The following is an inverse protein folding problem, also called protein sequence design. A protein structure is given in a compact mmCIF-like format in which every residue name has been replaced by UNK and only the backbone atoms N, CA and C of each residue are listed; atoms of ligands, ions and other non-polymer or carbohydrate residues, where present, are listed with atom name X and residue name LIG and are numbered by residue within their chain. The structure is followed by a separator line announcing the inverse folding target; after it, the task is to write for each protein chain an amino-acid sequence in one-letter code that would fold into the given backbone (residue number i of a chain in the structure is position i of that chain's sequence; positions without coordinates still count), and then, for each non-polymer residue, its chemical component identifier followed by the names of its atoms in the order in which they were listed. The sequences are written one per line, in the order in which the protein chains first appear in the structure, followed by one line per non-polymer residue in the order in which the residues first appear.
data_IF_728878901797
#
_entry.id   IF_728878901797
#
_cell.length_a   1.000
_cell.length_b   1.000
_cell.length_c   1.000
_cell.angle_alpha   90.00
_cell.angle_beta   90.00
_cell.angle_gamma   90.00
#
_symmetry.space_group_name_H-M   'P 1'
#
loop_
_entity.id
_entity.type
_entity.pdbx_description
1 polymer ?
#
# COMPACT_ATOMS: atom_id res chain seq x y z
N UNK A 1 7.16 9.82 20.16
CA UNK A 1 7.27 9.06 21.66
C UNK A 1 7.34 10.25 22.45
N UNK A 2 7.81 11.53 22.05
CA UNK A 2 8.17 12.62 23.21
C UNK A 2 8.89 12.66 24.44
N UNK A 3 9.92 12.39 23.86
CA UNK A 3 11.16 12.40 24.64
C UNK A 3 11.76 13.81 24.63
N UNK A 4 11.68 14.12 23.03
CA UNK A 4 12.74 14.92 22.68
C UNK A 4 11.39 16.08 21.83
N UNK A 5 11.50 17.46 21.64
CA UNK A 5 10.80 18.30 21.00
C UNK A 5 11.66 18.82 20.22
N UNK A 6 11.12 18.97 19.16
CA UNK A 6 11.73 19.95 17.91
C UNK A 6 11.13 21.21 17.90
N UNK A 7 11.93 22.24 17.84
CA UNK A 7 11.55 23.51 17.48
C UNK A 7 11.68 24.09 15.98
N UNK A 8 10.62 24.56 15.68
CA UNK A 8 10.62 24.95 14.27
C UNK A 8 11.16 26.18 14.33
N UNK A 9 11.56 26.91 15.01
CA UNK A 9 12.03 28.21 14.91
C UNK A 9 13.27 28.56 14.81
N UNK A 10 14.11 28.35 15.70
CA UNK A 10 15.76 27.90 15.68
C UNK A 10 16.09 26.29 15.11
N UNK A 11 15.57 25.63 14.60
CA UNK A 11 16.07 24.34 13.87
C UNK A 11 17.06 23.41 14.92
N UNK A 12 16.24 23.55 16.47
CA UNK A 12 16.51 22.78 17.57
C UNK A 12 15.46 21.81 17.93
N UNK A 13 16.39 20.46 19.09
CA UNK A 13 16.19 19.90 19.70
C UNK A 13 16.07 19.63 21.03
N UNK A 14 14.85 20.12 21.92
CA UNK A 14 14.64 20.18 23.19
C UNK A 14 14.44 18.68 24.08
N UNK A 15 15.18 18.77 25.17
CA UNK A 15 14.80 17.00 26.04
C UNK A 15 13.38 17.82 26.60
N UNK A 16 11.98 17.07 26.47
CA UNK A 16 11.00 17.14 27.42
C UNK A 16 11.20 16.90 29.12
N UNK A 17 10.07 17.13 29.46
CA UNK A 17 10.01 16.26 30.64
C UNK A 17 9.82 15.17 30.90
N UNK A 18 9.37 14.50 30.37
CA UNK A 18 9.18 12.81 29.85
C UNK A 18 10.74 12.20 29.54
N UNK A 19 11.44 13.39 28.74
CA UNK A 19 12.36 12.68 28.20
C UNK A 19 13.73 12.96 29.54
N UNK A 20 13.38 14.06 30.58
CA UNK A 20 14.25 14.25 31.74
C UNK A 20 13.86 13.14 32.57
N UNK A 21 12.78 12.91 32.89
CA UNK A 21 12.35 12.07 33.84
C UNK A 21 12.72 10.63 33.52
N UNK A 22 12.74 9.93 32.51
CA UNK A 22 13.20 8.77 31.97
C UNK A 22 14.93 8.85 32.29
N UNK A 23 15.61 9.65 31.72
CA UNK A 23 17.32 9.85 32.12
C UNK A 23 18.13 9.97 33.40
N UNK A 24 16.57 10.45 34.35
CA UNK A 24 16.94 10.52 35.98
C UNK A 24 16.82 9.08 36.55
N UNK A 25 15.85 8.44 36.18
CA UNK A 25 14.79 7.39 36.56
C UNK A 25 16.23 6.19 36.32
N UNK A 26 16.59 5.54 37.80
CA UNK A 26 17.85 5.10 37.85
C UNK A 26 17.17 3.27 37.87
N UNK A 27 15.62 3.04 39.08
CA UNK A 27 15.13 2.19 38.90
C UNK A 27 14.59 1.53 37.18
N UNK A 28 15.15 0.11 36.80
CA UNK A 28 14.64 -0.45 35.31
C UNK A 28 13.22 -0.49 35.70
N UNK A 29 12.41 -0.59 36.39
CA UNK A 29 10.94 -1.12 36.26
C UNK A 29 10.44 0.48 36.10
N UNK A 30 11.34 1.41 36.80
CA UNK A 30 10.68 3.37 36.33
C UNK A 30 10.88 3.55 35.05
N UNK A 31 11.60 3.07 34.50
CA UNK A 31 12.39 3.59 33.06
C UNK A 31 11.07 2.66 32.46
N UNK A 32 10.77 1.48 32.35
CA UNK A 32 10.23 0.57 31.53
C UNK A 32 8.31 1.16 31.60
N UNK A 33 7.96 1.62 32.84
CA UNK A 33 6.86 2.42 33.07
C UNK A 33 6.75 3.39 31.88
N UNK A 34 7.75 4.52 32.06
CA UNK A 34 7.93 5.62 30.84
C UNK A 34 8.08 5.32 29.91
N UNK A 35 8.60 4.78 29.38
CA UNK A 35 8.66 3.90 27.55
C UNK A 35 7.84 3.28 27.76
N UNK A 36 6.69 2.42 28.29
CA UNK A 36 5.63 1.96 28.00
C UNK A 36 4.54 3.10 27.86
N UNK A 37 4.74 3.83 28.63
CA UNK A 37 3.66 5.41 28.41
C UNK A 37 4.04 6.47 27.22
N UNK A 38 5.38 6.06 26.70
CA UNK A 38 5.66 7.16 25.78
C UNK A 38 5.45 6.20 24.41
N UNK A 39 5.40 4.85 24.24
CA UNK A 39 5.23 4.25 23.17
C UNK A 39 3.46 3.93 23.14
N UNK A 40 2.85 4.34 23.92
CA UNK A 40 1.18 4.48 24.19
C UNK A 40 1.20 5.52 23.90
N UNK A 41 1.40 6.64 23.89
CA UNK A 41 1.42 8.31 23.47
C UNK A 41 1.70 7.97 22.16
N UNK A 42 2.40 7.14 21.20
CA UNK A 42 2.58 6.78 19.87
C UNK A 42 1.09 6.32 19.03
N UNK A 43 0.42 7.52 18.51
CA UNK A 43 -0.68 6.98 17.64
C UNK A 43 -0.61 5.88 17.16
N UNK A 44 0.18 5.21 15.99
CA UNK A 44 0.49 3.87 15.25
C UNK A 44 0.73 2.84 16.21
N UNK A 45 1.30 3.00 17.47
CA UNK A 45 1.11 1.91 18.28
C UNK A 45 0.22 0.98 18.80
N UNK A 46 -0.73 2.40 19.37
CA UNK A 46 -2.22 2.19 19.97
C UNK A 46 -2.62 1.53 18.81
N UNK A 47 -2.86 1.84 17.09
CA UNK A 47 -3.34 1.28 16.01
C UNK A 47 -3.03 -0.48 15.92
N UNK A 48 -1.91 -0.61 16.21
CA UNK A 48 -1.60 -2.01 16.54
C UNK A 48 -2.10 -2.57 16.89
N UNK A 49 -2.41 -2.18 18.63
CA UNK A 49 -2.84 -3.01 19.34
C UNK A 49 -4.33 -3.00 19.40
N UNK A 50 -4.70 -1.92 18.93
CA UNK A 50 -6.58 -2.12 18.80
C UNK A 50 -6.58 -2.81 17.60
N UNK A 51 -5.88 -3.26 16.25
CA UNK A 51 -6.52 -4.26 15.15
C UNK A 51 -6.14 -5.43 15.60
N UNK A 52 -5.53 -5.89 17.03
CA UNK A 52 -4.96 -6.84 17.86
C UNK A 52 -6.24 -7.46 18.77
N UNK A 53 -6.61 -6.57 19.17
CA UNK A 53 -7.52 -6.65 20.59
C UNK A 53 -8.87 -8.07 20.09
N UNK A 54 -9.47 -8.01 19.05
CA UNK A 54 -10.30 -9.04 18.73
C UNK A 54 -9.73 -10.42 18.67
N UNK A 55 -8.67 -10.90 18.92
CA UNK A 55 -7.92 -12.21 19.57
C UNK A 55 -7.62 -12.62 17.93
N UNK A 56 -7.36 -11.67 16.93
CA UNK A 56 -7.24 -12.21 15.68
C UNK A 56 -5.60 -11.98 15.45
N UNK A 57 -4.91 -13.35 14.72
CA UNK A 57 -3.54 -13.39 14.68
C UNK A 57 -3.77 -12.57 13.25
N UNK A 58 -2.51 -10.96 13.32
CA UNK A 58 -2.70 -10.48 11.92
C UNK A 58 -0.78 -10.69 11.74
N UNK A 59 -0.69 -10.91 10.49
CA UNK A 59 0.54 -10.68 9.81
C UNK A 59 0.80 -9.49 9.67
N UNK A 60 2.62 -9.31 9.54
CA UNK A 60 2.90 -7.64 9.31
C UNK A 60 2.36 -6.90 7.98
N UNK A 61 1.67 -7.87 7.06
CA UNK A 61 1.17 -7.27 5.49
C UNK A 61 0.03 -7.14 6.21
N UNK A 62 -1.43 -7.70 7.06
CA UNK A 62 -2.69 -7.27 7.22
C UNK A 62 -2.46 -6.17 7.99
N UNK A 63 -1.98 -6.32 9.15
CA UNK A 63 -1.52 -4.69 9.70
C UNK A 63 -1.10 -3.40 8.86
N UNK A 64 0.20 -3.35 7.88
CA UNK A 64 0.32 -2.97 6.82
C UNK A 64 -1.01 -1.84 6.35
N UNK A 65 -1.96 -3.36 5.56
CA UNK A 65 -2.85 -2.48 4.72
C UNK A 65 -3.41 -1.68 5.59
N UNK A 66 -3.54 -1.76 6.91
CA UNK A 66 -4.52 -0.82 7.70
C UNK A 66 -3.60 0.59 8.79
N UNK A 67 -2.45 0.73 8.25
CA UNK A 67 -1.52 1.42 8.89
C UNK A 67 -1.44 2.94 7.93
N UNK A 68 -1.44 4.12 8.52
CA UNK A 68 -1.11 5.07 7.86
C UNK A 68 -2.13 5.81 6.77
N UNK A 69 -1.62 6.43 5.90
CA UNK A 69 -2.64 7.14 4.63
C UNK A 69 -2.47 6.08 3.37
N UNK A 70 -3.67 5.87 3.34
CA UNK A 70 -3.78 4.80 2.11
C UNK A 70 -3.09 6.16 -0.09
N UNK A 71 -2.88 4.67 0.14
CA UNK A 71 -2.51 5.56 -1.62
C UNK A 71 -1.60 6.62 -1.88
N UNK A 72 -0.81 6.39 -0.62
CA UNK A 72 0.65 7.17 -0.73
C UNK A 72 1.90 6.18 -0.58
N UNK A 73 3.20 6.42 -1.22
CA UNK A 73 4.35 5.95 -1.26
C UNK A 73 4.82 5.53 -0.02
N UNK A 74 4.80 6.33 0.92
CA UNK A 74 5.01 6.33 2.55
C UNK A 74 4.10 5.16 3.48
N UNK A 75 3.38 4.87 2.60
CA UNK A 75 2.20 3.66 3.34
C UNK A 75 1.88 2.32 2.35
N UNK A 76 3.14 1.91 1.50
CA UNK A 76 2.71 0.59 0.63
C UNK A 76 2.49 -0.45 1.78
N UNK A 77 1.81 -1.40 0.93
CA UNK A 77 1.63 -2.84 1.83
C UNK A 77 1.32 -3.60 0.81
N UNK A 78 1.72 -4.74 0.48
CA UNK A 78 0.89 -6.25 -0.38
C UNK A 78 -0.03 -6.34 -0.04
N UNK A 79 -0.83 -7.38 -0.42
CA UNK A 79 -1.69 -8.81 0.46
C UNK A 79 -0.87 -9.99 0.44
N UNK A 80 -0.95 -10.31 1.90
CA UNK A 80 -0.23 -11.76 1.83
C UNK A 80 -0.57 -12.98 1.46
N UNK A 81 -1.56 -12.93 0.54
CA UNK A 81 -2.15 -13.85 -0.52
C UNK A 81 -0.79 -13.74 -1.36
N UNK A 82 -0.87 -12.70 -2.17
CA UNK A 82 0.20 -12.42 -3.05
C UNK A 82 1.57 -12.83 -2.75
N UNK A 83 2.07 -12.23 -1.75
CA UNK A 83 3.37 -12.53 -1.10
C UNK A 83 3.93 -14.07 -1.09
N UNK A 84 2.45 -14.95 -0.35
CA UNK A 84 2.57 -16.25 -0.46
C UNK A 84 2.57 -16.74 -1.76
N UNK A 85 1.87 -16.63 -2.69
CA UNK A 85 1.83 -17.28 -3.83
C UNK A 85 2.96 -17.45 -4.55
N UNK A 86 3.24 -16.24 -4.24
CA UNK A 86 5.17 -15.61 -5.15
C UNK A 86 6.28 -16.91 -4.66
N UNK A 87 5.79 -16.86 -3.21
CA UNK A 87 6.94 -17.17 -2.18
C UNK A 87 6.87 -18.91 -2.52
N UNK A 88 5.43 -19.35 -2.35
CA UNK A 88 5.51 -20.85 -2.61
C UNK A 88 5.21 -21.63 -4.23
N UNK A 89 5.85 -20.39 -5.60
CA UNK A 89 6.18 -20.47 -6.99
C UNK A 89 7.66 -20.70 -7.07
N UNK A 90 8.71 -20.26 -6.07
CA UNK A 90 9.77 -20.31 -5.80
C UNK A 90 10.54 -21.49 -5.24
N UNK A 91 11.23 -21.74 -6.32
CA UNK A 91 12.12 -23.06 -5.91
C UNK A 91 13.71 -23.23 -4.87
N UNK A 92 13.95 -21.99 -4.76
CA UNK A 92 15.39 -21.78 -4.14
C UNK A 92 14.99 -21.32 -2.26
N UNK A 93 15.68 -21.85 -1.31
CA UNK A 93 15.38 -20.87 -0.48
C UNK A 93 16.03 -19.89 -0.40
N UNK A 94 17.33 -19.25 -1.26
CA UNK A 94 18.03 -17.90 -1.25
C UNK A 94 17.09 -17.28 -2.04
N UNK A 95 16.00 -17.38 -2.62
CA UNK A 95 15.15 -16.71 -3.67
C UNK A 95 14.32 -16.39 -2.77
N UNK A 96 13.65 -16.99 -2.30
CA UNK A 96 12.54 -17.00 -0.87
C UNK A 96 12.79 -15.83 -0.02
N UNK A 97 14.21 -16.07 0.64
CA UNK A 97 14.41 -14.89 1.45
C UNK A 97 14.83 -13.56 1.03
N UNK A 98 15.20 -13.61 -0.54
CA UNK A 98 14.55 -12.29 -1.39
C UNK A 98 13.38 -11.52 -1.70
N UNK A 99 12.78 -12.63 -1.98
CA UNK A 99 11.22 -12.26 -1.89
C UNK A 99 10.67 -11.64 -0.92
N UNK A 100 10.95 -12.17 0.18
CA UNK A 100 10.45 -11.94 1.86
C UNK A 100 10.90 -10.08 1.83
N UNK A 101 12.19 -9.77 1.49
CA UNK A 101 12.54 -8.43 1.47
C UNK A 101 12.02 -7.36 0.72
N UNK A 102 12.04 -8.03 -0.64
CA UNK A 102 12.07 -7.00 -2.02
C UNK A 102 10.40 -6.85 -1.83
N UNK A 103 9.46 -7.19 -1.04
CA UNK A 103 8.13 -7.11 -1.41
C UNK A 103 7.68 -6.93 -0.07
N UNK A 104 8.05 -6.26 0.82
CA UNK A 104 8.06 -5.23 2.23
C UNK A 104 7.87 -3.95 2.10
N UNK A 105 6.35 -3.64 1.84
CA UNK A 105 6.36 -2.33 1.65
C UNK A 105 6.62 -1.23 3.17
N UNK A 106 6.28 -0.02 2.47
CA UNK A 106 7.10 1.09 3.76
C UNK A 106 6.03 0.54 4.62
N UNK A 107 4.83 0.77 4.86
CA UNK A 107 3.47 0.19 5.92
C UNK A 107 4.03 -1.11 6.75
N UNK A 108 4.39 -2.16 6.04
CA UNK A 108 4.84 -3.40 6.61
C UNK A 108 6.25 -3.40 7.27
N UNK A 109 6.97 -2.45 6.96
CA UNK A 109 8.38 -2.07 7.92
C UNK A 109 7.65 -1.84 8.73
N UNK A 110 7.25 -0.17 8.78
CA UNK A 110 6.30 0.13 9.50
C UNK A 110 5.92 -0.75 10.84
N UNK A 111 4.77 -1.53 10.13
CA UNK A 111 3.96 -2.45 11.36
C UNK A 111 5.00 -3.80 12.20
N UNK A 112 5.76 -3.59 10.84
CA UNK A 112 6.93 -4.96 11.91
C UNK A 112 8.18 -3.97 13.38
N UNK A 113 8.17 -2.90 12.92
CA UNK A 113 8.71 -2.13 13.74
C UNK A 113 8.37 -1.81 14.88
N UNK A 114 7.19 -1.22 14.86
CA UNK A 114 6.51 -0.91 15.43
C UNK A 114 5.97 -1.75 16.48
N UNK A 115 5.78 -3.24 16.14
CA UNK A 115 5.38 -4.08 16.60
C UNK A 115 6.45 -5.02 17.38
N UNK A 116 7.57 -4.73 16.91
CA UNK A 116 9.11 -5.00 17.83
C UNK A 116 9.02 -4.24 19.42
N UNK A 117 9.13 -3.00 19.15
CA UNK A 117 9.17 -2.32 20.10
C UNK A 117 7.26 -2.59 21.21
N UNK A 118 6.44 -2.70 21.25
CA UNK A 118 5.51 -3.61 21.85
C UNK A 118 5.74 -4.84 21.96
N UNK A 119 6.66 -5.51 21.73
CA UNK A 119 6.46 -7.21 22.28
C UNK A 119 8.15 -6.99 22.94
N UNK A 120 9.21 -5.77 22.54
CA UNK A 120 10.09 -5.89 23.86
C UNK A 120 8.95 -5.18 25.21
N UNK A 121 8.11 -4.29 25.44
CA UNK A 121 7.45 -4.07 26.52
C UNK A 121 6.45 -5.27 26.82
N UNK A 122 6.68 -6.72 26.38
CA UNK A 122 5.72 -7.29 26.42
C UNK A 122 3.94 -6.98 26.44
N UNK A 123 3.79 -6.38 25.59
CA UNK A 123 2.42 -5.79 25.14
C UNK A 123 1.84 -6.70 23.59
N UNK A 124 2.95 -7.31 22.76
CA UNK A 124 2.40 -8.34 21.89
C UNK A 124 3.51 -9.42 21.99
N UNK A 125 2.97 -10.74 21.07
CA UNK A 125 3.45 -11.39 21.49
C UNK A 125 4.17 -11.73 19.35
N UNK A 126 5.04 -12.04 19.06
CA UNK A 126 5.62 -12.64 17.89
C UNK A 126 4.95 -14.06 17.88
N UNK A 127 4.41 -14.57 16.72
CA UNK A 127 3.83 -15.97 16.55
C UNK A 127 4.23 -16.42 14.61
N UNK A 128 4.01 -17.49 14.38
CA UNK A 128 3.86 -17.60 13.05
C UNK A 128 2.12 -17.41 12.66
N UNK A 129 2.02 -17.39 11.83
CA UNK A 129 0.85 -17.43 10.77
C UNK A 129 0.89 -18.29 9.72
N UNK A 130 0.10 -19.28 9.80
CA UNK A 130 0.04 -20.40 8.39
C UNK A 130 -0.56 -19.95 7.50
N UNK A 131 -0.42 -19.09 6.17
CA UNK A 131 -1.47 -19.16 5.37
C UNK A 131 -1.58 -19.99 4.14
N UNK A 132 -2.53 -20.40 3.37
CA UNK A 132 -3.14 -21.42 2.65
C UNK A 132 -3.37 -20.55 1.56
N UNK A 133 -2.81 -21.00 0.42
CA UNK A 133 -3.39 -20.06 -1.00
C UNK A 133 -3.38 -21.05 -1.94
N UNK A 134 -4.34 -21.25 -2.97
CA UNK A 134 -4.59 -21.70 -4.12
C UNK A 134 -4.10 -21.49 -5.00
N UNK A 135 -3.59 -22.25 -6.10
CA UNK A 135 -2.55 -22.43 -6.92
C UNK A 135 -2.73 -23.36 -8.24
N UNK A 136 -3.92 -22.83 -8.68
CA UNK A 136 -4.71 -23.98 -9.81
C UNK A 136 -5.33 -24.53 -9.34
N UNK A 137 -5.11 -26.31 -8.97
CA UNK A 137 -5.96 -27.18 -8.39
C UNK A 137 -4.99 -27.64 -7.29
N UNK A 138 -3.63 -26.68 -6.97
CA UNK A 138 -2.91 -26.97 -5.81
C UNK A 138 -3.16 -26.25 -4.71
N UNK A 139 -2.75 -26.91 -3.26
CA UNK A 139 -2.69 -26.10 -2.21
C UNK A 139 -1.61 -25.88 -1.75
N UNK A 140 -1.42 -25.04 -1.63
CA UNK A 140 0.19 -24.65 -1.14
C UNK A 140 0.09 -23.78 0.25
N UNK A 141 1.01 -24.10 1.38
CA UNK A 141 0.75 -23.61 2.55
C UNK A 141 2.27 -22.87 3.40
N UNK A 142 2.25 -21.82 3.52
CA UNK A 142 3.27 -20.74 3.66
C UNK A 142 3.42 -20.30 5.05
N UNK A 143 4.40 -20.38 6.08
CA UNK A 143 4.60 -19.51 6.92
C UNK A 143 4.85 -18.31 7.03
N UNK A 144 4.04 -17.16 7.76
CA UNK A 144 4.75 -15.94 7.57
C UNK A 144 4.67 -15.94 9.14
N UNK A 145 6.24 -15.61 9.79
CA UNK A 145 6.85 -15.90 10.80
C UNK A 145 6.72 -14.59 12.07
N UNK A 146 5.81 -12.83 10.83
CA UNK A 146 6.07 -11.78 11.29
C UNK A 146 4.75 -11.56 11.51
N UNK A 147 3.20 -12.55 12.26
CA UNK A 147 2.42 -12.01 12.82
C UNK A 147 2.84 -11.72 14.57
N UNK A 148 1.35 -11.28 14.92
CA UNK A 148 1.64 -10.65 16.19
C UNK A 148 -0.02 -10.98 16.99
N UNK A 149 0.13 -11.00 18.46
CA UNK A 149 -1.11 -11.22 19.10
C UNK A 149 -1.02 -10.25 20.20
N UNK A 150 -1.78 -9.92 21.06
CA UNK A 150 -1.80 -8.77 21.45
C UNK A 150 -1.55 -9.68 23.14
N UNK A 151 -1.35 -9.58 24.09
CA UNK A 151 -1.06 -10.20 25.43
C UNK A 151 -1.95 -9.67 26.36
N UNK A 152 -2.22 -10.01 26.90
CA UNK A 152 -3.09 -9.55 28.83
C UNK A 152 -2.69 -8.22 29.34
N UNK A 153 -1.20 -8.07 29.11
CA UNK A 153 -0.33 -6.82 29.18
C UNK A 153 -0.70 -5.97 28.20
N UNK A 154 -0.96 -5.92 27.07
CA UNK A 154 -1.97 -5.46 26.06
C UNK A 154 -3.14 -4.70 26.34
N UNK A 155 -3.95 -5.50 26.50
CA UNK A 155 -5.23 -5.40 26.87
C UNK A 155 -5.67 -4.67 27.54
N UNK A 156 -4.69 -4.37 29.10
CA UNK A 156 -4.54 -3.67 29.94
C UNK A 156 -3.75 -2.23 29.62
N UNK A 157 -2.83 -2.26 28.72
CA UNK A 157 -2.61 -1.03 28.10
C UNK A 157 -3.33 -0.37 27.47
N UNK A 158 -4.04 -1.01 26.98
CA UNK A 158 -5.57 -0.15 25.87
C UNK A 158 -6.65 0.35 26.79
N UNK A 159 -6.97 -0.17 27.88
CA UNK A 159 -7.50 0.52 29.18
C UNK A 159 -6.86 1.77 29.73
N UNK A 160 -5.76 2.10 29.56
CA UNK A 160 -4.83 2.93 30.22
C UNK A 160 -5.16 4.01 28.77
N UNK A 161 -4.50 3.61 27.86
CA UNK A 161 -4.78 4.28 26.57
C UNK A 161 -6.12 5.21 26.66
N UNK A 162 -7.14 4.15 26.88
CA UNK A 162 -8.81 4.96 26.31
C UNK A 162 -9.25 5.83 27.70
N UNK A 163 -8.31 5.31 28.81
CA UNK A 163 -8.90 6.27 30.40
C UNK A 163 -10.01 5.56 31.18
N UNK A 164 -10.03 4.03 30.71
CA UNK A 164 -11.17 3.63 31.99
C UNK A 164 -11.33 3.04 32.89
N UNK A 165 -11.53 2.67 33.58
CA UNK A 165 -11.80 2.72 35.59
C UNK A 165 -11.05 3.61 35.77
N UNK A 166 -10.29 3.06 36.53
CA UNK A 166 -9.67 4.15 37.57
C UNK A 166 -8.45 5.15 36.51
N UNK A 167 -8.06 4.92 35.49
CA UNK A 167 -6.81 5.17 34.46
C UNK A 167 -7.03 6.60 33.81
N UNK A 168 -6.38 7.59 34.18
CA UNK A 168 -6.10 8.58 33.20
C UNK A 168 -5.76 8.86 31.49
N UNK A 169 -6.85 9.09 30.80
CA UNK A 169 -6.95 9.02 29.83
C UNK A 169 -5.02 9.61 28.77
N UNK A 170 -4.14 8.48 28.42
CA UNK A 170 -3.18 9.37 27.71
C UNK A 170 -2.91 9.70 26.63
N UNK A 171 -2.59 11.11 26.70
CA UNK A 171 -2.71 12.37 25.78
C UNK A 171 -1.39 11.18 24.63
N UNK A 172 -1.92 11.59 23.06
CA UNK A 172 -1.32 11.31 22.37
C UNK A 172 -0.29 12.68 21.46
N UNK A 173 1.14 12.15 21.48
CA UNK A 173 2.16 13.01 20.64
C UNK A 173 2.19 12.50 19.31
N UNK A 174 1.70 13.47 18.41
CA UNK A 174 2.25 13.89 17.66
C UNK A 174 2.53 14.82 16.44
N UNK A 175 3.58 14.30 15.71
CA UNK A 175 4.15 15.75 15.33
C UNK A 175 3.83 16.11 13.91
N UNK A 176 4.41 17.30 13.12
CA UNK A 176 3.70 17.57 11.87
C UNK A 176 4.16 16.90 10.76
N UNK A 177 5.92 16.09 11.08
CA UNK A 177 6.64 15.18 10.11
C UNK A 177 5.81 13.86 9.82
N UNK A 178 5.24 13.17 10.91
CA UNK A 178 4.05 11.87 10.67
C UNK A 178 3.19 12.02 9.72
N UNK A 179 2.46 13.09 9.47
CA UNK A 179 1.29 13.28 8.74
C UNK A 179 1.72 13.44 7.06
N UNK A 180 2.86 13.21 7.06
CA UNK A 180 3.24 12.58 5.49
C UNK A 180 4.56 12.48 5.38
N UNK A 181 5.24 10.92 4.80
CA UNK A 181 6.62 10.73 5.50
C UNK A 181 7.50 10.84 4.05
N UNK A 182 6.78 10.92 2.64
CA UNK A 182 8.21 10.85 1.32
C UNK A 182 6.58 11.78 0.13
N UNK A 183 7.60 12.27 -0.83
CA UNK A 183 6.76 13.07 -2.09
C UNK A 183 7.55 14.56 -1.89
N UNK A 184 7.50 14.86 -2.74
CA UNK A 184 8.36 16.63 -3.16
C UNK A 184 6.78 17.87 -2.55
N UNK A 185 5.81 16.98 -2.53
CA UNK A 185 5.03 18.04 -1.92
C UNK A 185 4.36 17.63 -0.36
N UNK A 186 5.65 16.96 0.27
CA UNK A 186 4.78 16.42 1.55
C UNK A 186 4.76 17.56 2.31
N UNK A 187 5.30 18.63 2.44
CA UNK A 187 5.09 20.07 2.96
C UNK A 187 3.83 20.59 3.49
N UNK A 188 3.27 20.65 1.70
CA UNK A 188 1.63 20.96 1.44
C UNK A 188 1.11 19.94 2.27
N UNK A 189 1.07 18.61 1.95
CA UNK A 189 -0.03 17.77 2.60
C UNK A 189 0.34 17.33 3.74
N UNK A 190 0.87 17.84 4.72
CA UNK A 190 1.38 17.59 6.03
C UNK A 190 0.89 19.01 6.66
N UNK A 191 0.66 20.31 6.21
CA UNK A 191 0.08 21.52 6.56
C UNK A 191 -1.41 20.85 6.43
N UNK A 192 -1.81 20.62 5.24
CA UNK A 192 -3.13 20.66 5.05
C UNK A 192 -3.71 19.48 6.05
N UNK A 193 -3.33 18.62 6.60
CA UNK A 193 -3.66 17.61 7.20
C UNK A 193 -3.46 18.20 8.52
N UNK A 194 -2.54 18.83 8.86
CA UNK A 194 -2.27 19.39 10.25
C UNK A 194 -3.31 20.53 10.49
N UNK A 195 -4.00 20.95 9.05
CA UNK A 195 -4.95 22.21 9.88
C UNK A 195 -6.40 21.22 9.71
N UNK A 196 -6.72 20.00 9.06
CA UNK A 196 -7.56 18.78 9.47
C UNK A 196 -7.38 18.76 10.91
N UNK A 197 -6.67 18.29 11.15
CA UNK A 197 -6.11 17.95 12.83
C UNK A 197 -6.72 18.80 13.54
N UNK A 198 -6.36 20.27 13.28
CA UNK A 198 -6.41 21.69 14.25
C UNK A 198 -8.56 21.62 14.30
N UNK A 199 -8.63 21.84 13.24
CA UNK A 199 -10.50 21.61 13.37
C UNK A 199 -10.90 20.63 13.82
N UNK A 200 -10.43 19.25 14.17
CA UNK A 200 -11.20 18.15 14.50
C UNK A 200 -11.00 18.42 16.11
N UNK A 201 -9.76 18.94 16.63
CA UNK A 201 -9.67 19.50 17.61
C UNK A 201 -10.35 20.76 18.77
N UNK A 202 -10.19 21.23 17.64
CA UNK A 202 -11.12 22.66 18.43
C UNK A 202 -13.30 22.10 18.37
N UNK A 203 -13.40 21.01 17.28
CA UNK A 203 -14.91 20.88 17.39
C UNK A 203 -14.79 19.69 18.30
N UNK A 204 -15.35 19.88 19.94
CA UNK A 204 -15.45 18.95 20.10
C UNK A 204 -16.82 18.24 20.44
N UNK A 205 -17.49 19.36 20.16
CA UNK A 205 -19.03 18.84 19.40
C UNK A 205 -19.35 17.57 18.12
N UNK A 206 -18.67 17.58 17.34
CA UNK A 206 -18.42 17.00 16.15
C UNK A 206 -18.37 18.58 14.52
N UNK A 207 -18.10 17.68 14.16
CA UNK A 207 -18.16 18.42 13.05
C UNK A 207 -18.05 17.74 11.35
N UNK A 208 -19.16 18.78 10.44
CA UNK A 208 -19.18 18.13 9.47
C UNK A 208 -17.70 17.94 7.83
N UNK A 209 -17.81 17.37 7.25
CA UNK A 209 -16.86 17.52 6.25
C UNK A 209 -17.20 18.41 5.37
N UNK A 210 -18.38 19.32 5.29
CA UNK A 210 -18.38 20.47 4.49
C UNK A 210 -18.22 21.90 5.44
N UNK A 211 -17.75 21.91 6.43
CA UNK A 211 -17.52 22.31 7.27
C UNK A 211 -15.84 22.51 7.34
N UNK A 212 -15.38 21.38 7.53
CA UNK A 212 -13.85 21.23 7.45
C UNK A 212 -13.18 21.61 6.00
N UNK A 213 -14.03 21.85 4.48
CA UNK A 213 -13.87 22.24 3.44
C UNK A 213 -13.48 23.65 3.92
N UNK A 214 -14.70 24.20 4.10
CA UNK A 214 -14.85 26.00 4.15
C UNK A 214 -13.51 26.56 5.70
N UNK A 215 -13.44 25.61 6.31
CA UNK A 215 -12.24 26.34 6.94
C UNK A 215 -10.63 26.07 6.76
N UNK A 216 -10.48 24.80 5.84
CA UNK A 216 -9.66 24.64 5.03
C UNK A 216 -9.77 25.97 3.85
N UNK A 217 -10.29 26.12 3.20
CA UNK A 217 -10.77 27.61 2.25
C UNK A 217 -10.04 28.46 2.74
N UNK A 218 -10.69 28.50 3.81
CA UNK A 218 -10.60 30.31 4.32
C UNK A 218 -8.89 29.85 4.81
N UNK A 219 -8.44 29.10 4.97
CA UNK A 219 -6.95 29.32 4.96
C UNK A 219 -5.93 28.76 3.86
N UNK A 220 -6.43 29.08 2.72
CA UNK A 220 -5.75 28.75 1.00
C UNK A 220 -5.48 27.70 0.61
N UNK A 221 -6.08 26.36 1.20
CA UNK A 221 -6.17 24.82 1.04
C UNK A 221 -7.60 24.58 0.26
N UNK A 222 -6.77 24.68 -1.03
CA UNK A 222 -8.12 24.14 -1.67
C UNK A 222 -8.06 22.88 -2.06
N UNK A 223 -8.99 21.60 -1.65
CA UNK A 223 -8.93 20.48 -2.32
C UNK A 223 -10.35 19.64 -2.72
N UNK A 224 -10.26 18.60 -3.08
CA UNK A 224 -11.16 17.78 -3.54
C UNK A 224 -11.82 17.48 -2.28
N UNK A 225 -13.33 16.93 -2.53
CA UNK A 225 -13.96 16.19 -0.66
C UNK A 225 -13.12 14.92 -0.52
N UNK A 226 -13.11 14.35 -1.57
CA UNK A 226 -12.38 12.81 -1.09
C UNK A 226 -10.92 12.99 -0.86
N UNK A 227 -10.53 14.16 -1.17
CA UNK A 227 -8.94 14.24 -0.62
C UNK A 227 -8.72 14.27 1.03
N UNK A 228 -9.33 15.17 1.02
CA UNK A 228 -10.32 15.20 2.63
C UNK A 228 -10.85 14.53 3.72
N UNK A 229 -11.56 13.56 2.77
CA UNK A 229 -12.03 11.96 3.40
C UNK A 229 -11.21 11.35 3.40
N UNK A 230 -10.32 10.91 2.84
CA UNK A 230 -9.04 9.83 2.47
C UNK A 230 -7.75 10.85 3.70
N UNK A 231 -7.66 12.11 4.01
CA UNK A 231 -6.99 12.59 4.89
C UNK A 231 -7.58 12.48 5.85
N UNK A 232 -8.91 12.45 6.28
CA UNK A 232 -9.32 11.60 7.90
C UNK A 232 -9.12 10.23 8.08
N UNK A 233 -8.98 9.36 7.36
CA UNK A 233 -9.27 8.13 7.24
C UNK A 233 -8.08 8.05 7.40
N UNK A 234 -6.94 8.33 6.61
CA UNK A 234 -5.39 8.24 7.48
C UNK A 234 -5.09 8.68 8.49
N UNK A 235 -6.26 9.90 9.02
CA UNK A 235 -5.66 9.81 10.43
C UNK A 235 -5.98 9.32 11.27
N UNK A 236 -7.33 8.19 11.15
CA UNK A 236 -7.84 7.24 11.82
C UNK A 236 -7.20 6.00 11.97
N UNK A 237 -6.02 5.72 10.52
CA UNK A 237 -5.54 4.69 10.47
C UNK A 237 -3.97 4.83 10.64
N UNK A 238 -3.46 6.04 10.86
CA UNK A 238 -2.07 6.53 11.89
C UNK A 238 -2.42 5.96 13.66
N UNK A 239 -4.06 5.72 13.91
CA UNK A 239 -4.41 5.56 15.22
C UNK A 239 -4.80 6.49 16.28
N UNK A 240 -5.27 7.83 15.36
CA UNK A 240 -5.87 8.38 16.10
C UNK A 240 -7.79 8.21 15.98
N UNK A 241 -8.45 8.92 17.55
CA UNK A 241 -9.44 7.99 17.59
C UNK A 241 -10.65 8.88 16.96
N UNK A 242 -10.63 9.01 15.54
CA UNK A 242 -11.91 9.89 14.99
C UNK A 242 -13.06 8.85 15.30
N UNK A 243 -14.40 9.06 15.86
CA UNK A 243 -15.63 8.43 15.27
C UNK A 243 -16.53 9.33 14.61
N UNK A 244 -17.43 8.54 13.58
CA UNK A 244 -18.27 9.19 12.92
C UNK A 244 -19.35 8.61 12.66
N UNK A 245 -20.63 9.66 13.46
CA UNK A 245 -21.90 10.01 13.85
C UNK A 245 -22.70 11.11 12.97
N UNK A 246 -23.78 10.16 12.53
CA UNK A 246 -24.37 11.32 11.69
C UNK A 246 -23.63 12.28 10.91
N UNK A 247 -22.88 11.66 9.81
CA UNK A 247 -22.28 12.78 9.14
C UNK A 247 -21.49 13.72 9.44
N UNK A 248 -21.15 13.18 10.93
CA UNK A 248 -20.25 14.20 11.77
C UNK A 248 -18.83 13.93 12.04
N UNK A 249 -17.87 14.28 12.31
CA UNK A 249 -16.62 13.92 12.57
C UNK A 249 -16.39 14.38 14.61
N UNK A 250 -16.08 13.16 15.30
CA UNK A 250 -15.89 13.55 16.51
C UNK A 250 -14.52 13.54 17.06
N UNK A 251 -13.56 13.97 17.43
CA UNK A 251 -12.24 14.00 17.87
C UNK A 251 -12.27 13.77 19.32
N UNK A 252 -11.68 12.18 19.36
CA UNK A 252 -11.67 11.77 21.06
C UNK A 252 -10.68 11.67 21.84
N UNK A 253 -9.26 11.60 21.16
CA UNK A 253 -7.67 11.62 21.96
C UNK A 253 -7.95 13.17 22.52
N UNK A 254 -6.79 13.24 23.24
CA UNK A 254 -6.04 14.37 23.49
C UNK A 254 -4.47 14.67 23.03
N UNK A 255 -5.03 15.38 22.74
CA UNK A 255 -3.09 15.62 21.94
C UNK A 255 -2.08 16.79 23.07
N UNK A 256 -1.04 16.69 22.79
CA UNK A 256 -0.06 17.20 23.49
C UNK A 256 0.78 17.92 22.35
N UNK A 257 0.62 19.59 22.92
CA UNK A 257 1.64 21.01 21.73
C UNK A 257 2.00 19.79 20.29
N UNK A 258 0.67 19.91 20.21
CA UNK A 258 0.48 19.61 17.98
C UNK A 258 0.34 21.54 17.25
N UNK A 259 1.88 21.47 17.28
CA UNK A 259 2.74 22.70 16.13
C UNK A 259 2.77 22.44 14.66
N UNK A 260 1.81 23.30 13.96
CA UNK A 260 1.82 23.70 12.95
C UNK A 260 2.99 24.63 12.09
N UNK A 261 4.12 24.38 12.14
CA UNK A 261 5.04 25.14 11.20
C UNK A 261 4.91 26.15 10.11
N UNK A 262 5.60 27.18 10.25
CA UNK A 262 5.34 28.07 8.87
C UNK A 262 5.96 28.02 8.00
N UNK A 263 5.72 27.30 7.26
CA UNK A 263 6.71 26.86 5.67
C UNK A 263 6.38 27.61 4.41
N UNK A 264 6.80 28.56 3.79
CA UNK A 264 6.96 28.88 2.42
C UNK A 264 6.48 27.86 1.08
N UNK A 265 6.11 26.96 1.30
CA UNK A 265 6.69 26.24 0.52
C UNK A 265 5.25 25.21 -0.24
N UNK A 266 3.75 26.06 -0.84
CA UNK A 266 2.98 25.53 -1.01
C UNK A 266 2.31 24.81 -2.39
N UNK A 267 4.28 24.63 -3.03
CA UNK A 267 4.05 23.92 -4.53
C UNK A 267 3.59 22.71 -4.54
N UNK A 268 2.54 22.71 -5.08
CA UNK A 268 2.17 21.15 -5.65
C UNK A 268 2.80 20.54 -7.16
N UNK A 269 3.34 19.66 -6.40
CA UNK A 269 3.45 18.50 -7.98
C UNK A 269 2.68 18.17 -9.18
N UNK A 270 2.73 18.46 -10.11
CA UNK A 270 2.05 17.96 -11.47
C UNK A 270 1.38 17.14 -10.89
N UNK A 271 1.98 16.50 -10.69
CA UNK A 271 1.82 14.39 -10.59
C UNK A 271 1.04 14.14 -9.29
N UNK A 272 0.66 14.94 -8.70
CA UNK A 272 -0.30 14.93 -7.64
C UNK A 272 -1.76 15.38 -7.59
N UNK A 273 -1.70 16.06 -8.85
CA UNK A 273 -2.98 16.86 -9.74
C UNK A 273 -3.51 15.58 -10.07
N UNK A 274 -2.73 14.86 -11.07
CA UNK A 274 -3.26 13.67 -11.80
C UNK A 274 -3.56 12.82 -10.62
N UNK A 275 -2.98 11.94 -9.89
CA UNK A 275 -3.34 11.40 -8.87
C UNK A 275 -4.70 11.69 -8.01
N UNK A 276 -4.70 13.19 -7.46
CA UNK A 276 -6.38 13.86 -7.28
C UNK A 276 -7.13 13.44 -8.14
N UNK A 277 -7.02 14.11 -9.02
CA UNK A 277 -7.92 13.80 -10.47
C UNK A 277 -8.82 12.22 -10.36
N UNK A 278 -7.91 11.39 -10.09
CA UNK A 278 -7.85 10.16 -10.71
C UNK A 278 -8.50 9.55 -9.49
N UNK A 279 -8.34 9.90 -7.92
CA UNK A 279 -8.98 9.61 -6.89
C UNK A 279 -10.32 9.86 -6.92
N UNK A 280 -10.79 11.23 -7.69
CA UNK A 280 -12.22 11.68 -8.02
C UNK A 280 -13.68 10.99 -8.78
N UNK A 281 -12.31 10.08 -9.76
CA UNK A 281 -12.76 9.31 -10.95
C UNK A 281 -13.18 7.83 -10.38
N UNK A 282 -12.48 7.20 -9.67
CA UNK A 282 -12.33 5.90 -9.21
C UNK A 282 -13.31 6.04 -8.01
N UNK A 283 -15.03 5.58 -8.26
CA UNK A 283 -15.55 5.49 -7.49
C UNK A 283 -16.16 3.82 -6.03
N UNK A 284 -15.59 2.84 -7.13
CA UNK A 284 -15.51 1.73 -6.71
C UNK A 284 -14.13 0.75 -6.17
N UNK A 285 -13.23 1.41 -6.88
CA UNK A 285 -11.87 1.01 -6.08
C UNK A 285 -11.39 1.65 -5.34
N UNK A 286 -10.71 0.41 -4.42
CA UNK A 286 -10.05 1.23 -3.07
C UNK A 286 -9.05 2.46 -4.03
N UNK A 287 -8.88 3.44 -2.99
CA UNK A 287 -7.90 4.30 -3.44
C UNK A 287 -6.42 4.20 -3.04
N UNK A 288 -6.09 2.51 -2.56
CA UNK A 288 -5.07 1.88 -1.89
C UNK A 288 -4.08 1.96 -3.22
N UNK A 289 -4.93 1.82 -4.28
CA UNK A 289 -3.82 1.42 -5.55
C UNK A 289 -3.35 2.37 -6.12
N UNK A 290 -3.64 3.92 -5.71
CA UNK A 290 -3.09 5.18 -6.20
C UNK A 290 -1.69 5.20 -6.25
N UNK A 291 -1.17 4.73 -5.31
CA UNK A 291 0.33 4.67 -5.24
C UNK A 291 1.35 3.88 -6.43
N UNK A 292 0.40 3.19 -7.03
CA UNK A 292 1.07 2.92 -8.26
C UNK A 292 1.57 3.57 -9.24
N UNK A 293 1.14 5.19 -9.37
CA UNK A 293 1.11 6.34 -10.13
C UNK A 293 2.83 6.60 -9.85
N UNK A 294 3.17 5.71 -8.35
CA UNK A 294 4.22 6.46 -8.03
C UNK A 294 5.45 5.36 -7.96
N UNK A 295 4.97 4.05 -7.79
CA UNK A 295 5.76 2.93 -8.33
C UNK A 295 6.12 2.73 -9.74
N UNK A 296 5.41 3.61 -10.91
CA UNK A 296 5.90 3.04 -11.91
C UNK A 296 7.31 3.82 -12.24
N UNK A 297 7.26 4.58 -11.61
CA UNK A 297 8.37 5.56 -11.90
C UNK A 297 9.69 5.37 -10.90
N UNK A 298 9.37 4.52 -9.86
CA UNK A 298 10.67 3.94 -8.96
C UNK A 298 11.26 3.01 -9.92
N UNK A 299 12.40 2.87 -10.09
CA UNK A 299 12.86 1.62 -10.75
C UNK A 299 13.31 1.09 -9.57
N UNK A 300 13.78 1.40 -8.32
CA UNK A 300 14.14 0.55 -6.96
C UNK A 300 13.31 0.01 -6.51
N UNK A 301 11.88 0.16 -6.65
CA UNK A 301 10.75 -0.39 -6.18
C UNK A 301 10.17 -1.29 -7.70
N UNK A 302 10.72 -1.48 -8.49
CA UNK A 302 10.28 -2.82 -10.06
C UNK A 302 9.37 -4.11 -9.03
N UNK A 303 9.74 -4.60 -8.01
CA UNK A 303 9.03 -5.99 -8.04
C UNK A 303 8.26 -5.77 -6.99
N UNK A 304 8.06 -4.35 -6.10
CA UNK A 304 6.58 -4.36 -5.50
C UNK A 304 5.99 -3.72 -6.62
N UNK A 305 6.01 -3.26 -7.54
CA UNK A 305 5.28 -2.64 -8.71
C UNK A 305 4.50 -3.76 -9.42
N UNK A 306 5.44 -4.83 -9.55
CA UNK A 306 4.82 -6.12 -10.48
C UNK A 306 4.29 -6.37 -9.49
N UNK A 307 4.47 -7.03 -8.41
CA UNK A 307 3.38 -7.55 -7.04
C UNK A 307 1.96 -6.51 -6.90
N UNK A 308 2.00 -5.04 -6.86
CA UNK A 308 0.67 -4.64 -6.81
C UNK A 308 0.01 -4.39 -8.28
N UNK A 309 0.62 -5.01 -9.01
CA UNK A 309 -0.35 -4.47 -10.40
C UNK A 309 -0.67 -5.69 -10.30
N UNK A 310 -0.42 -7.56 -10.74
CA UNK A 310 -1.42 -8.03 -10.21
C UNK A 310 -1.58 -8.39 -8.96
N UNK A 311 -1.74 -7.72 -7.75
CA UNK A 311 -2.83 -7.92 -6.89
C UNK A 311 -4.17 -7.12 -6.84
N UNK A 312 -4.24 -5.84 -7.79
CA UNK A 312 -4.81 -5.45 -8.45
C UNK A 312 -5.84 -6.21 -9.31
N UNK A 313 -5.11 -6.65 -10.61
CA UNK A 313 -6.00 -7.52 -11.43
C UNK A 313 -6.57 -8.89 -10.58
N UNK A 314 -6.04 -9.14 -9.47
CA UNK A 314 -6.44 -10.40 -8.86
C UNK A 314 -7.49 -10.10 -8.23
N UNK A 315 -7.31 -9.20 -7.12
CA UNK A 315 -8.42 -9.05 -5.89
C UNK A 315 -9.39 -8.04 -6.52
N UNK A 316 -9.33 -6.72 -7.28
CA UNK A 316 -9.81 -6.13 -7.44
C UNK A 316 -10.68 -6.01 -9.15
N UNK A 317 -10.13 -6.56 -10.35
CA UNK A 317 -10.47 -7.11 -11.53
C UNK A 317 -11.23 -8.63 -11.52
N UNK A 318 -10.77 -9.37 -10.15
CA UNK A 318 -11.36 -10.82 -10.29
C UNK A 318 -10.74 -11.92 -11.23
N UNK A 319 -9.14 -11.13 -11.69
CA UNK A 319 -8.75 -12.47 -12.47
C UNK A 319 -8.04 -13.54 -11.62
N UNK A 320 -8.19 -14.65 -12.45
CA UNK A 320 -7.07 -15.49 -11.55
C UNK A 320 -5.76 -15.57 -12.16
N UNK A 321 -4.75 -15.69 -11.36
CA UNK A 321 -3.05 -15.53 -12.16
C UNK A 321 -2.19 -15.10 -10.78
N UNK A 322 -0.93 -15.23 -10.92
CA UNK A 322 -0.08 -15.48 -10.08
C UNK A 322 0.99 -14.45 -10.71
N UNK A 323 1.86 -13.72 -9.66
CA UNK A 323 3.37 -13.45 -10.02
C UNK A 323 3.77 -14.23 -9.86
N UNK A 324 4.85 -14.34 -11.38
CA UNK A 324 6.20 -15.45 -11.47
C UNK A 324 7.57 -15.34 -11.25
N UNK A 325 8.09 -13.82 -12.06
CA UNK A 325 9.25 -13.51 -11.85
C UNK A 325 10.05 -14.06 -12.05
N UNK A 326 11.61 -13.83 -11.97
CA UNK A 326 12.50 -14.38 -12.38
C UNK A 326 13.44 -14.35 -13.60
N UNK A 327 14.51 -15.78 -13.64
CA UNK A 327 15.31 -15.41 -14.71
C UNK A 327 14.03 -16.74 -15.78
N UNK A 328 13.94 -16.03 -17.09
CA UNK A 328 13.02 -16.79 -18.19
C UNK A 328 11.62 -16.58 -17.72
N UNK A 329 11.30 -15.90 -16.91
CA UNK A 329 10.02 -16.21 -16.63
C UNK A 329 9.35 -14.68 -16.83
N UNK A 330 8.11 -14.55 -17.42
CA UNK A 330 7.38 -13.23 -17.62
C UNK A 330 6.85 -12.80 -15.94
N UNK A 331 6.60 -11.23 -15.86
CA UNK A 331 6.46 -11.19 -14.36
C UNK A 331 5.38 -11.37 -13.66
N UNK A 332 4.59 -11.62 -14.64
CA UNK A 332 3.38 -12.18 -14.26
C UNK A 332 2.49 -12.72 -15.28
N UNK A 333 1.13 -13.45 -14.88
CA UNK A 333 0.10 -14.12 -16.10
C UNK A 333 -1.40 -13.89 -15.05
N UNK A 334 -2.22 -13.09 -16.00
CA UNK A 334 -3.48 -13.52 -15.41
C UNK A 334 -4.41 -13.99 -16.57
N UNK A 335 -5.00 -14.87 -16.07
CA UNK A 335 -6.35 -15.23 -16.84
C UNK A 335 -8.30 -15.48 -16.33
N UNK A 336 -9.02 -15.40 -17.08
CA UNK A 336 -10.70 -15.36 -16.76
C UNK A 336 -11.05 -16.79 -17.32
N UNK A 337 -12.04 -16.88 -16.14
CA UNK A 337 -13.01 -18.81 -16.31
C UNK A 337 -14.02 -18.27 -16.30
N UNK A 338 -14.69 -16.79 -16.13
CA UNK A 338 -15.83 -16.56 -16.06
C UNK A 338 -16.08 -15.84 -17.52
N UNK A 339 -16.97 -16.60 -17.85
CA UNK A 339 -18.12 -16.48 -19.53
C UNK A 339 -17.40 -17.66 -20.09
N UNK A 340 -18.38 -16.96 -21.37
CA UNK A 340 -18.00 -17.89 -22.47
C UNK A 340 -16.57 -18.33 -23.27
N UNK A 341 -15.62 -17.21 -22.91
CA UNK A 341 -14.36 -16.97 -23.38
C UNK A 341 -13.43 -17.07 -22.21
N UNK A 342 -12.58 -18.16 -22.35
CA UNK A 342 -11.57 -18.18 -21.31
C UNK A 342 -10.29 -17.50 -21.99
N UNK A 343 -9.49 -16.28 -21.49
CA UNK A 343 -8.47 -16.28 -22.38
C UNK A 343 -7.26 -15.60 -21.31
N UNK A 344 -6.24 -15.95 -21.67
CA UNK A 344 -5.21 -15.37 -20.85
C UNK A 344 -4.23 -14.27 -21.12
N UNK A 345 -3.50 -13.97 -20.21
CA UNK A 345 -2.75 -12.36 -20.64
C UNK A 345 -1.30 -12.49 -19.86
N UNK A 346 -0.13 -12.94 -20.43
CA UNK A 346 1.14 -12.50 -20.14
C UNK A 346 1.77 -11.04 -19.74
N UNK A 347 1.76 -11.06 -18.78
CA UNK A 347 2.14 -9.49 -17.80
C UNK A 347 3.28 -9.40 -18.54
N UNK A 348 4.57 -7.95 -18.64
CA UNK A 348 5.49 -8.21 -18.39
C UNK A 348 5.04 -6.10 -17.58
N UNK A 349 6.29 -5.50 -16.85
CA UNK A 349 5.89 -4.48 -16.21
C UNK A 349 7.13 -3.79 -16.39
N UNK A 350 6.93 -2.71 -15.91
CA UNK A 350 8.46 -1.66 -15.93
C UNK A 350 8.33 -0.66 -15.25
N UNK A 351 8.74 -0.16 -14.64
CA UNK A 351 9.05 0.76 -13.49
C UNK A 351 10.10 1.99 -13.87
N UNK A 352 9.86 2.94 -14.71
CA UNK A 352 11.19 3.91 -15.38
C UNK A 352 10.91 5.53 -15.07
N UNK A 353 11.56 6.13 -14.48
CA UNK A 353 11.56 7.67 -13.89
C UNK A 353 11.03 8.50 -15.01
N UNK A 354 11.58 8.28 -16.72
CA UNK A 354 11.73 9.22 -17.90
C UNK A 354 10.67 8.36 -19.00
N UNK A 355 9.36 7.69 -18.31
CA UNK A 355 9.03 6.64 -19.36
C UNK A 355 9.60 5.28 -20.24
N UNK A 356 8.68 4.30 -20.30
CA UNK A 356 9.58 3.11 -21.10
C UNK A 356 9.51 3.48 -22.73
N UNK A 357 10.79 3.18 -23.29
CA UNK A 357 10.65 2.87 -24.80
C UNK A 357 10.78 1.75 -25.36
N UNK A 358 10.21 0.46 -24.70
CA UNK A 358 10.07 -0.69 -25.01
C UNK A 358 11.44 -1.03 -25.87
N UNK A 359 12.74 -1.65 -25.40
CA UNK A 359 13.87 -1.87 -26.10
C UNK A 359 13.84 -3.15 -27.05
N UNK A 360 14.68 -3.45 -28.08
CA UNK A 360 14.86 -4.86 -28.62
C UNK A 360 14.48 -5.58 -27.92
N UNK A 361 15.46 -5.67 -26.89
CA UNK A 361 15.19 -6.84 -25.91
C UNK A 361 14.40 -7.50 -25.33
N UNK A 362 13.30 -6.59 -24.72
CA UNK A 362 12.74 -6.60 -24.33
C UNK A 362 11.29 -7.18 -25.38
N UNK A 363 11.15 -6.91 -26.64
CA UNK A 363 10.24 -7.43 -27.81
C UNK A 363 10.60 -8.90 -28.03
N UNK A 364 11.92 -9.00 -28.21
CA UNK A 364 12.75 -10.67 -27.53
C UNK A 364 12.22 -11.55 -26.93
N UNK A 365 12.32 -10.92 -25.95
CA UNK A 365 11.97 -11.78 -24.99
C UNK A 365 10.30 -12.24 -24.62
N UNK A 366 9.21 -11.18 -24.69
CA UNK A 366 7.94 -11.38 -24.81
C UNK A 366 7.42 -12.13 -26.48
N UNK A 367 8.24 -11.89 -27.36
CA UNK A 367 8.26 -13.50 -28.32
C UNK A 367 8.43 -14.25 -27.61
N UNK A 368 9.70 -14.52 -27.06
CA UNK A 368 10.39 -16.05 -26.74
C UNK A 368 9.41 -16.59 -25.55
N UNK A 369 8.26 -15.51 -24.47
CA UNK A 369 7.32 -16.12 -23.80
C UNK A 369 6.19 -16.96 -24.84
N UNK A 370 5.51 -15.97 -25.64
CA UNK A 370 4.85 -16.20 -26.42
C UNK A 370 4.59 -17.99 -26.92
N UNK A 371 5.81 -17.86 -28.01
CA UNK A 371 6.54 -18.91 -28.26
C UNK A 371 6.77 -20.24 -26.80
N UNK A 372 6.74 -20.13 -26.06
CA UNK A 372 6.86 -21.22 -24.90
C UNK A 372 5.73 -21.56 -24.51
N UNK A 373 4.90 -20.65 -24.06
CA UNK A 373 3.47 -20.53 -23.93
C UNK A 373 2.39 -21.68 -25.14
N UNK A 374 2.70 -20.91 -26.69
CA UNK A 374 2.28 -21.98 -27.46
C UNK A 374 2.71 -23.47 -27.80
N UNK A 375 4.20 -23.73 -27.46
CA UNK A 375 4.99 -24.98 -28.15
C UNK A 375 4.76 -26.07 -26.12
N UNK A 376 4.66 -25.24 -25.43
CA UNK A 376 4.66 -26.29 -23.70
C UNK A 376 5.99 -27.21 -23.92
N UNK A 377 6.70 -26.33 -24.38
CA UNK A 377 8.15 -27.65 -24.60
C UNK A 377 9.07 -27.47 -23.73
N UNK A 378 9.18 -28.42 -22.74
CA UNK A 378 9.65 -28.57 -21.23
C UNK A 378 11.53 -28.56 -21.51
N UNK A 379 11.69 -28.93 -22.64
CA UNK A 379 13.06 -29.20 -23.28
C UNK A 379 13.79 -27.48 -23.53
N UNK A 380 13.23 -26.28 -24.41
CA UNK A 380 13.05 -24.92 -24.30
C UNK A 380 13.28 -24.15 -23.08
N UNK A 381 12.40 -24.44 -21.91
CA UNK A 381 12.39 -23.68 -20.55
C UNK A 381 11.75 -24.66 -19.58
N UNK A 382 12.78 -25.19 -19.09
CA UNK A 382 12.54 -26.27 -18.05
C UNK A 382 11.72 -25.11 -16.47
N UNK A 383 11.54 -24.24 -16.67
CA UNK A 383 10.43 -23.54 -15.71
C UNK A 383 8.77 -24.13 -15.80
N UNK A 384 8.98 -24.12 -16.85
CA UNK A 384 7.58 -24.79 -17.48
C UNK A 384 6.49 -23.93 -16.76
N UNK A 385 6.76 -22.49 -16.71
CA UNK A 385 5.93 -21.68 -16.06
C UNK A 385 4.38 -21.30 -17.07
N UNK A 386 3.98 -21.78 -18.19
CA UNK A 386 2.66 -21.72 -18.76
C UNK A 386 2.22 -22.87 -18.53
N UNK A 387 2.44 -23.52 -17.00
CA UNK A 387 1.68 -24.72 -16.16
C UNK A 387 0.77 -23.76 -15.40
N UNK A 388 1.08 -22.67 -15.24
CA UNK A 388 0.07 -21.88 -13.86
C UNK A 388 -1.11 -20.87 -14.83
N UNK A 389 -1.04 -21.70 -16.40
CA UNK A 389 -2.62 -21.42 -16.63
C UNK A 389 -3.60 -22.64 -16.50
N UNK A 390 -4.97 -21.99 -16.63
CA UNK A 390 -5.71 -23.44 -16.41
C UNK A 390 -5.67 -24.31 -18.32
N UNK A 391 -6.08 -25.41 -17.84
CA UNK A 391 -6.06 -26.11 -18.95
C UNK A 391 -7.18 -25.65 -20.27
N UNK A 392 -8.20 -25.19 -19.82
CA UNK A 392 -8.98 -24.93 -20.52
C UNK A 392 -9.06 -23.45 -21.43
N UNK A 393 -7.94 -22.64 -20.81
CA UNK A 393 -7.51 -20.96 -21.31
C UNK A 393 -6.92 -21.31 -23.10
N UNK A 394 -7.67 -21.20 -23.98
CA UNK A 394 -7.33 -21.38 -25.52
C UNK A 394 -6.82 -20.54 -26.10
N UNK A 395 -7.00 -18.73 -25.79
CA UNK A 395 -6.97 -17.88 -26.27
C UNK A 395 -5.78 -16.92 -25.20
N UNK A 396 -4.54 -16.59 -26.09
CA UNK A 396 -3.37 -15.78 -25.25
C UNK A 396 -3.61 -14.62 -25.69
N UNK A 397 -3.26 -13.47 -24.96
CA UNK A 397 -2.61 -11.95 -25.23
C UNK A 397 -1.62 -11.80 -24.48
N UNK A 398 -0.80 -10.37 -24.49
CA UNK A 398 -0.04 -9.86 -24.26
C UNK A 398 0.09 -8.57 -23.81
N UNK A 399 0.57 -7.96 -22.10
CA UNK A 399 0.51 -6.49 -22.25
C UNK A 399 1.53 -6.47 -21.10
N UNK A 400 2.57 -5.31 -21.84
CA UNK A 400 3.60 -4.18 -21.28
C UNK A 400 2.58 -3.29 -20.13
N UNK A 401 2.90 -2.95 -19.06
CA UNK A 401 2.72 -2.25 -18.01
C UNK A 401 3.68 -1.13 -17.82
N UNK A 402 3.45 0.28 -17.67
CA UNK A 402 4.32 1.07 -17.22
C UNK A 402 3.72 2.63 -16.80
N UNK A 403 4.11 3.06 -16.31
CA UNK A 403 3.81 5.08 -16.00
C UNK A 403 3.71 5.58 -16.95
N UNK A 404 4.44 5.23 -18.12
CA UNK A 404 4.30 6.13 -19.30
C UNK A 404 5.06 5.51 -20.77
N UNK A 405 4.43 5.27 -21.58
CA UNK A 405 5.48 5.38 -22.98
C UNK A 405 6.13 5.82 -23.67
N UNK A 406 6.64 5.96 -24.01
CA UNK A 406 7.94 6.96 -25.34
C UNK A 406 8.35 5.93 -26.14
N UNK A 407 8.26 6.98 -27.33
CA UNK A 407 8.65 6.72 -29.23
C UNK A 407 7.73 5.46 -29.62
N UNK A 408 8.02 5.01 -30.65
CA UNK A 408 7.06 4.59 -31.68
C UNK A 408 6.77 3.17 -31.06
N UNK A 409 5.57 2.63 -30.05
CA UNK A 409 5.38 1.42 -29.42
C UNK A 409 4.65 0.83 -30.22
N UNK A 410 3.53 1.13 -30.94
CA UNK A 410 2.89 0.48 -31.91
C UNK A 410 2.92 -0.36 -33.01
N UNK A 411 4.69 0.01 -33.48
CA UNK A 411 5.37 -0.58 -34.62
C UNK A 411 6.02 -1.49 -33.14
N UNK A 412 6.09 -2.04 -32.33
CA UNK A 412 7.17 -2.32 -31.60
C UNK A 412 6.20 -3.64 -31.04
N UNK A 413 5.06 -3.48 -30.63
CA UNK A 413 3.83 -4.25 -30.53
C UNK A 413 3.36 -5.20 -31.41
N UNK A 414 3.52 -4.41 -33.10
CA UNK A 414 3.07 -5.09 -34.36
C UNK A 414 4.71 -5.89 -34.87
N UNK A 415 5.34 -5.80 -34.52
CA UNK A 415 6.64 -6.79 -34.72
C UNK A 415 6.14 -7.89 -33.86
N UNK A 416 6.15 -8.00 -32.68
CA UNK A 416 5.31 -9.13 -31.78
C UNK A 416 4.48 -9.65 -32.25
N UNK A 417 3.44 -9.27 -32.99
CA UNK A 417 2.36 -9.87 -33.65
C UNK A 417 2.83 -10.37 -34.97
N UNK A 418 3.49 -9.88 -35.83
CA UNK A 418 3.95 -10.49 -36.89
C UNK A 418 4.77 -12.15 -36.57
N UNK A 419 5.66 -11.83 -35.77
CA UNK A 419 6.68 -12.82 -35.12
C UNK A 419 5.28 -13.72 -34.78
N UNK A 420 4.37 -13.38 -34.10
CA UNK A 420 3.71 -14.84 -33.05
C UNK A 420 2.15 -15.23 -33.32
N UNK A 421 1.82 -14.21 -34.10
CA UNK A 421 0.56 -13.95 -34.52
C UNK A 421 -0.61 -13.90 -32.93
N UNK A 422 0.23 -13.13 -32.02
CA UNK A 422 -1.07 -13.36 -30.85
C UNK A 422 -0.63 -11.38 -30.77
N UNK A 423 -2.15 -10.73 -30.25
CA UNK A 423 -2.16 -9.17 -30.09
C UNK A 423 -1.86 -8.82 -28.40
N UNK A 424 -1.60 -7.75 -28.17
CA UNK A 424 -1.06 -7.08 -27.34
C UNK A 424 -1.77 -5.82 -26.70
N UNK A 425 -0.83 -5.18 -25.69
CA UNK A 425 -0.82 -3.61 -25.53
C UNK A 425 0.13 -3.06 -25.22
N UNK A 426 0.29 -1.86 -24.79
CA UNK A 426 1.02 -0.92 -23.71
C UNK A 426 -0.22 -0.59 -22.83
N UNK A 427 0.38 -0.28 -21.81
CA UNK A 427 -0.84 0.10 -21.11
C UNK A 427 -0.44 1.34 -19.84
N UNK A 428 -0.48 2.25 -19.99
CA UNK A 428 -0.28 3.42 -18.95
C UNK A 428 -1.08 2.64 -17.24
N UNK A 429 -0.39 3.09 -16.17
CA UNK A 429 -1.52 2.67 -15.07
C UNK A 429 -2.22 3.17 -14.96
N UNK A 430 -2.40 4.92 -15.31
CA UNK A 430 -3.40 5.33 -15.06
C UNK A 430 -4.45 5.15 -15.93
N UNK A 431 -4.69 4.43 -17.18
CA UNK A 431 -5.39 3.29 -17.87
C UNK A 431 -5.74 2.23 -17.14
N UNK A 432 -4.49 1.47 -16.72
CA UNK A 432 -4.91 0.64 -16.05
C UNK A 432 -5.94 0.71 -14.34
N UNK A 433 -5.67 1.72 -14.15
CA UNK A 433 -6.65 2.07 -12.87
C UNK A 433 -8.14 2.52 -13.40
N UNK A 434 -8.14 2.89 -14.57
CA UNK A 434 -9.73 3.30 -14.85
C UNK A 434 -10.60 2.28 -15.19
N UNK A 435 -9.61 1.43 -16.08
CA UNK A 435 -10.43 0.13 -16.55
C UNK A 435 -10.49 -0.91 -15.02
N UNK A 436 -9.41 -1.14 -14.65
CA UNK A 436 -9.87 -1.50 -13.07
C UNK A 436 -11.15 -1.23 -12.13
N UNK A 437 -11.54 0.03 -11.89
CA UNK A 437 -12.64 0.72 -11.66
C UNK A 437 -13.90 0.32 -12.49
N UNK A 438 -13.73 0.43 -14.03
CA UNK A 438 -14.83 0.13 -14.71
C UNK A 438 -15.51 -1.23 -14.43
N UNK A 439 -14.52 -2.36 -14.19
CA UNK A 439 -14.47 -3.96 -13.99
C UNK A 439 -14.92 -3.87 -12.86
N UNK A 440 -14.54 -3.54 -11.91
CA UNK A 440 -15.22 -3.85 -10.61
C UNK A 440 -16.35 -3.34 -10.35
N UNK A 441 -16.83 -2.20 -10.84
CA UNK A 441 -18.29 -1.67 -10.93
C UNK A 441 -19.01 -2.33 -12.21
N UNK A 442 -18.81 -3.47 -12.96
CA UNK A 442 -19.19 -4.26 -13.34
C UNK A 442 -19.85 -3.25 -14.48
N UNK A 443 -19.36 -2.07 -15.12
CA UNK A 443 -19.49 -1.18 -16.39
C UNK A 443 -18.62 -1.96 -17.65
N UNK A 444 -17.67 -2.17 -17.62
CA UNK A 444 -16.73 -2.79 -18.39
C UNK A 444 -16.93 -4.50 -18.24
N UNK A 445 -17.36 -5.37 -19.67
CA UNK A 445 -17.55 -7.24 -19.39
C UNK A 445 -15.86 -7.16 -19.51
N UNK A 446 -15.26 -8.42 -19.19
CA UNK A 446 -14.34 -9.29 -19.78
C UNK A 446 -14.17 -9.63 -21.29
N UNK A 447 -15.06 -9.52 -21.83
CA UNK A 447 -14.86 -9.68 -23.32
C UNK A 447 -14.95 -8.09 -24.08
N UNK A 448 -15.37 -6.97 -23.86
CA UNK A 448 -15.23 -5.70 -24.22
C UNK A 448 -13.60 -5.92 -23.28
N UNK A 449 -12.61 -5.83 -22.84
CA UNK A 449 -11.70 -5.85 -22.81
C UNK A 449 -10.79 -6.51 -23.80
N UNK A 450 -11.12 -7.26 -24.67
CA UNK A 450 -10.31 -7.61 -25.27
C UNK A 450 -10.25 -6.70 -26.90
N UNK A 451 -11.09 -5.07 -26.87
CA UNK A 451 -10.94 -4.92 -27.64
C UNK A 451 -9.75 -4.08 -27.18
N UNK A 452 -8.94 -3.89 -26.22
CA UNK A 452 -7.58 -3.34 -25.93
C UNK A 452 -6.46 -4.01 -26.87
N UNK A 453 -6.68 -5.35 -26.34
CA UNK A 453 -5.60 -5.89 -27.03
C UNK A 453 -5.56 -5.95 -29.06
N UNK A 454 -5.18 -4.42 -28.96
CA UNK A 454 -5.31 -4.19 -30.94
C UNK A 454 -3.74 -4.00 -31.16
N UNK A 455 -2.74 -3.68 -30.06
CA UNK A 455 -1.46 -3.53 -30.84
C UNK A 455 -1.47 -2.11 -30.31
N UNK A 456 -1.87 -1.50 -29.66
CA UNK A 456 -2.00 -0.07 -29.57
C UNK A 456 -1.60 0.45 -28.24
N UNK A 457 -1.68 1.51 -27.74
CA UNK A 457 -0.74 2.54 -26.61
C UNK A 457 -2.13 2.61 -25.85
N UNK A 458 -2.34 2.58 -24.75
CA UNK A 458 -3.57 2.81 -23.92
C UNK A 458 -3.23 3.58 -22.15
#
# INVERSE_FOLDING_TARGET
MGFIKYNYYDDTFEITEKGLKWTRSIEEKSKEEILEEAILSYPPAVRILKLLLKGNILTKFEIGKQLGFIGEDGFTSLSQEIVVKTLATSEYGKEKNKIRTDTEGSADKYARMIAKWLQKLGLLQQVGKDVKVNIGKDIYKENIGQAYVITAKGIKALNKVDGKSKYKKIAKNISWEMLSTKGNNRNYIRTRRAFVLKILLENKRGITLQEIIQFLKKNDLIELDSVIKDDIEGLINIGLNIEIENNKYYFKDIIEDFIIPIIDDNVKSNFNQEKDELRDKLDTLSHEYLYLLDLAYDSKQNKLFEMKILELLINECGYKGLHLGGVRKPDGIIYTEKEKYNYGVIIDTKAYSKGYNLPIGQIDEMIRYIIENNERNIKRNTNCWWNNFEKNVNEFYFSFISGEFTGNIEEKLNRIFISTNIKGNAMSVKTLLYLANEIKANRISYIELLNYFDNKVY
#
